data_IF_816140437621
#
_entry.id   IF_816140437621
#
_cell.length_a   1.000
_cell.length_b   1.000
_cell.length_c   1.000
_cell.angle_alpha   90.00
_cell.angle_beta   90.00
_cell.angle_gamma   90.00
#
_symmetry.space_group_name_H-M   'P 1'
#
loop_
_entity.id
_entity.type
_entity.pdbx_description
1 polymer ?
#
# COMPACT_ATOMS: atom_id res chain seq x y z
N UNK A 1 0.40 11.15 -9.70
CA UNK A 1 0.24 12.46 -8.44
C UNK A 1 -0.74 11.58 -7.41
N UNK A 2 0.22 11.28 -6.11
CA UNK A 2 -0.16 10.38 -5.26
C UNK A 2 -0.81 11.36 -4.36
N UNK A 3 -1.83 10.82 -3.33
CA UNK A 3 -2.56 11.13 -2.24
C UNK A 3 -2.21 10.69 -0.68
N UNK A 4 -2.14 11.49 0.33
CA UNK A 4 -2.19 10.87 1.66
C UNK A 4 -3.50 10.78 2.26
N UNK A 5 -3.90 9.50 2.79
CA UNK A 5 -5.05 9.38 3.77
C UNK A 5 -4.30 8.89 5.18
N UNK A 6 -5.51 7.99 6.10
CA UNK A 6 -5.07 7.89 7.24
C UNK A 6 -5.99 6.89 7.99
N UNK A 7 -5.50 5.89 8.29
CA UNK A 7 -6.03 4.58 8.90
C UNK A 7 -5.76 3.69 9.69
N UNK A 8 -6.50 3.91 11.02
CA UNK A 8 -5.64 3.91 12.38
C UNK A 8 -4.94 4.39 13.47
N UNK A 9 -4.60 5.85 12.47
CA UNK A 9 -3.79 6.70 13.26
C UNK A 9 -2.26 6.08 12.43
N UNK A 10 -2.44 5.41 11.56
CA UNK A 10 -1.13 4.99 10.46
C UNK A 10 -1.57 6.03 9.30
N UNK A 11 -0.16 7.02 8.73
CA UNK A 11 -0.57 7.25 7.68
C UNK A 11 -0.01 6.58 6.30
N UNK A 12 -0.92 6.91 4.97
CA UNK A 12 -0.63 5.91 3.92
C UNK A 12 -1.01 7.00 2.67
N UNK A 13 0.52 6.85 2.14
CA UNK A 13 0.46 7.88 0.81
C UNK A 13 0.59 7.13 -0.60
N UNK A 14 -0.51 7.06 -0.96
CA UNK A 14 -0.92 6.44 -2.25
C UNK A 14 -0.27 7.18 -3.07
N UNK A 15 0.07 6.56 -4.08
CA UNK A 15 1.00 7.03 -5.29
C UNK A 15 0.55 6.15 -6.58
N UNK A 16 -0.26 6.09 -7.84
CA UNK A 16 -0.24 5.29 -8.61
C UNK A 16 -0.14 5.77 -10.24
N UNK A 17 0.62 5.02 -10.95
CA UNK A 17 0.97 5.58 -11.89
C UNK A 17 0.56 4.39 -13.57
N UNK A 18 0.07 4.81 -14.88
CA UNK A 18 -0.55 4.40 -15.52
C UNK A 18 1.03 3.30 -16.06
N UNK A 19 0.68 2.33 -16.81
CA UNK A 19 1.63 1.43 -17.46
C UNK A 19 2.07 1.80 -18.61
N UNK A 20 3.49 2.17 -18.71
CA UNK A 20 3.95 2.83 -20.30
C UNK A 20 3.95 2.21 -21.15
N UNK A 21 3.86 1.07 -20.96
CA UNK A 21 3.72 0.18 -22.43
C UNK A 21 2.16 -0.99 -22.33
N UNK A 22 1.14 -0.94 -21.54
CA UNK A 22 -0.07 -1.46 -21.46
C UNK A 22 -1.22 -0.61 -21.16
N UNK A 23 -1.98 0.00 -22.18
CA UNK A 23 -2.91 0.88 -21.86
C UNK A 23 -4.04 0.04 -21.05
N UNK A 24 -4.54 0.68 -19.58
CA UNK A 24 -5.57 0.72 -19.01
C UNK A 24 -4.89 -0.10 -17.60
N UNK A 25 -3.73 -0.23 -17.24
CA UNK A 25 -2.98 -1.27 -16.17
C UNK A 25 -2.48 -0.20 -15.72
N UNK A 26 -2.37 0.17 -14.28
CA UNK A 26 -1.90 0.79 -13.72
C UNK A 26 -0.96 0.01 -12.36
N UNK A 27 0.33 0.95 -11.98
CA UNK A 27 1.01 0.58 -10.86
C UNK A 27 0.68 1.65 -9.97
N UNK A 28 -0.08 0.41 -8.70
CA UNK A 28 -0.67 1.23 -7.41
C UNK A 28 0.64 1.31 -6.74
N UNK A 29 1.13 2.44 -5.88
CA UNK A 29 2.14 1.95 -4.54
C UNK A 29 1.56 2.50 -3.20
N UNK A 30 1.90 2.31 -2.52
CA UNK A 30 1.30 2.91 -0.78
C UNK A 30 2.46 2.86 -0.09
N UNK A 31 2.85 4.11 0.49
CA UNK A 31 3.73 4.21 1.77
C UNK A 31 2.95 4.33 3.06
N UNK A 32 3.27 3.37 3.70
CA UNK A 32 3.23 3.38 5.12
C UNK A 32 3.70 4.03 6.24
N UNK A 33 3.23 4.78 7.01
CA UNK A 33 3.91 5.38 7.82
C UNK A 33 3.84 5.07 9.74
N UNK A 34 3.97 4.69 10.42
CA UNK A 34 3.55 4.65 11.74
C UNK A 34 4.10 5.65 12.37
N UNK A 35 3.22 6.87 13.19
CA UNK A 35 3.68 8.30 13.78
C UNK A 35 4.23 8.24 15.09
N UNK A 36 3.68 6.90 15.51
CA UNK A 36 4.23 6.39 17.38
C UNK A 36 5.98 5.67 16.97
N UNK A 37 6.02 4.79 15.88
CA UNK A 37 7.58 4.35 16.13
C UNK A 37 8.42 5.02 14.93
N UNK A 38 8.02 5.69 14.02
CA UNK A 38 8.27 6.40 12.82
C UNK A 38 8.81 5.13 11.24
N UNK A 39 8.42 4.09 11.61
CA UNK A 39 8.56 3.08 10.42
C UNK A 39 7.89 2.94 9.22
N UNK A 40 9.11 3.26 8.09
CA UNK A 40 7.94 3.47 7.26
C UNK A 40 8.16 2.03 6.39
N UNK A 41 7.15 1.73 5.99
CA UNK A 41 6.76 0.09 5.50
C UNK A 41 6.29 0.21 3.83
N UNK A 42 6.44 -0.07 2.98
CA UNK A 42 6.03 0.38 1.37
C UNK A 42 5.32 -1.16 1.06
N UNK A 43 3.96 -0.69 0.73
CA UNK A 43 3.13 -1.73 -0.48
C UNK A 43 2.89 -1.57 -1.81
N UNK A 44 3.54 -2.46 -2.46
CA UNK A 44 3.60 -2.15 -3.83
C UNK A 44 2.58 -3.41 -4.50
N UNK A 45 1.54 -3.48 -5.35
CA UNK A 45 0.97 -4.06 -5.74
C UNK A 45 1.67 -4.39 -7.32
N UNK A 46 1.17 -5.61 -7.82
CA UNK A 46 1.34 -5.65 -9.33
C UNK A 46 0.28 -5.12 -10.26
N UNK A 47 0.68 -4.65 -11.33
CA UNK A 47 0.16 -3.75 -12.30
C UNK A 47 -1.34 -4.23 -12.31
N UNK A 48 -2.39 -3.58 -12.11
CA UNK A 48 -3.83 -3.80 -12.13
C UNK A 48 -4.12 -3.14 -13.79
N UNK A 49 -5.28 -3.93 -13.96
CA UNK A 49 -6.12 -3.68 -15.22
C UNK A 49 -7.45 -2.60 -14.60
N UNK A 50 -7.47 -1.84 -15.35
CA UNK A 50 -8.96 -1.08 -14.57
C UNK A 50 -8.74 0.69 -14.70
N UNK A 51 -9.77 1.17 -13.76
CA UNK A 51 -9.66 2.91 -13.31
C UNK A 51 -8.54 2.99 -12.29
N UNK A 52 -7.99 3.69 -12.50
CA UNK A 52 -6.75 4.14 -11.43
C UNK A 52 -7.50 3.82 -9.92
N UNK A 53 -8.55 4.41 -9.93
CA UNK A 53 -9.68 4.49 -8.12
C UNK A 53 -9.54 2.75 -8.06
N UNK A 54 -9.82 1.84 -8.92
CA UNK A 54 -9.63 0.52 -8.63
C UNK A 54 -8.36 0.27 -8.43
N UNK A 55 -7.13 0.34 -8.62
CA UNK A 55 -6.03 -0.04 -8.38
C UNK A 55 -5.60 0.84 -6.97
N UNK A 56 -5.98 2.36 -6.63
CA UNK A 56 -6.07 2.15 -5.49
C UNK A 56 -7.09 2.27 -4.38
N UNK A 57 -7.97 1.63 -4.60
CA UNK A 57 -8.77 0.92 -4.12
C UNK A 57 -7.93 -0.74 -3.30
N UNK A 58 -7.15 -1.00 -4.36
CA UNK A 58 -7.14 -2.66 -3.86
C UNK A 58 -5.62 -2.43 -2.86
N UNK A 59 -4.70 -1.52 -3.31
CA UNK A 59 -3.71 -0.85 -3.00
C UNK A 59 -3.90 -0.44 -1.28
N UNK A 60 -5.21 0.38 -0.66
CA UNK A 60 -5.64 0.84 0.54
C UNK A 60 -6.10 -0.75 1.24
N UNK A 61 -6.23 -1.78 0.57
CA UNK A 61 -7.11 -2.65 0.74
C UNK A 61 -6.03 -3.56 1.32
N UNK A 62 -4.83 -4.17 0.31
CA UNK A 62 -3.91 -4.61 0.97
C UNK A 62 -2.67 -4.15 2.63
N UNK A 63 -3.17 -2.80 2.44
CA UNK A 63 -2.17 -1.66 3.36
C UNK A 63 -2.61 -2.00 4.62
N UNK A 64 -4.32 -1.63 4.47
CA UNK A 64 -5.18 -2.11 5.83
C UNK A 64 -5.63 -3.65 6.16
N UNK A 65 -5.53 -4.52 5.38
CA UNK A 65 -4.62 -5.99 6.09
C UNK A 65 -3.57 -6.19 6.49
N UNK A 66 -2.44 -5.38 5.76
CA UNK A 66 -0.81 -5.29 6.56
C UNK A 66 -1.33 -4.86 8.25
N UNK A 67 -1.51 -3.37 8.08
CA UNK A 67 -1.95 -2.90 9.73
C UNK A 67 -2.90 -3.44 10.48
N UNK A 68 -3.93 -4.80 9.61
CA UNK A 68 -4.51 -4.83 11.01
C UNK A 68 -4.23 -6.44 11.27
N UNK A 69 -3.72 -7.24 10.33
CA UNK A 69 -2.79 -8.16 11.20
C UNK A 69 -1.48 -8.00 11.22
N UNK A 70 -1.10 -6.85 11.62
CA UNK A 70 0.25 -6.95 12.03
C UNK A 70 1.24 -7.86 12.01
N UNK A 71 2.27 -7.82 10.89
CA UNK A 71 3.46 -8.44 10.34
C UNK A 71 3.50 -9.97 10.63
N UNK A 72 3.09 -10.31 8.84
CA UNK A 72 3.89 -11.74 8.21
C UNK A 72 4.35 -11.45 7.32
N UNK A 73 5.60 -10.67 7.00
CA UNK A 73 6.23 -10.35 5.48
C UNK A 73 7.84 -9.95 6.08
N UNK A 74 8.01 -10.04 7.34
CA UNK A 74 9.36 -10.39 8.34
C UNK A 74 9.60 -11.34 9.23
N UNK A 75 10.78 -11.87 8.00
CA UNK A 75 11.05 -13.25 9.10
C UNK A 75 11.42 -13.14 10.29
N UNK A 76 10.42 -13.23 11.31
CA UNK A 76 10.93 -13.68 12.57
C UNK A 76 9.78 -14.47 13.22
N UNK A 77 10.46 -15.82 12.98
CA UNK A 77 9.85 -16.89 13.67
C UNK A 77 9.05 -16.62 14.88
N UNK A 78 8.20 -16.79 16.20
CA UNK A 78 7.78 -16.88 17.17
C UNK A 78 8.70 -17.26 18.00
N UNK A 79 9.54 -15.99 18.86
CA UNK A 79 10.16 -15.70 20.07
C UNK A 79 9.88 -14.95 21.20
N UNK A 80 8.47 -15.04 21.09
CA UNK A 80 8.18 -14.68 22.51
C UNK A 80 6.29 -15.32 22.28
#
# INVERSE_FOLDING_TARGET
MGYKTTYKGIEIEITTYPHPDMPGYWFPHAQMRNPRTGIEEPVALRPQRGSKQEADALVLEEAAERIRFGNNGLGLLPGE
#
